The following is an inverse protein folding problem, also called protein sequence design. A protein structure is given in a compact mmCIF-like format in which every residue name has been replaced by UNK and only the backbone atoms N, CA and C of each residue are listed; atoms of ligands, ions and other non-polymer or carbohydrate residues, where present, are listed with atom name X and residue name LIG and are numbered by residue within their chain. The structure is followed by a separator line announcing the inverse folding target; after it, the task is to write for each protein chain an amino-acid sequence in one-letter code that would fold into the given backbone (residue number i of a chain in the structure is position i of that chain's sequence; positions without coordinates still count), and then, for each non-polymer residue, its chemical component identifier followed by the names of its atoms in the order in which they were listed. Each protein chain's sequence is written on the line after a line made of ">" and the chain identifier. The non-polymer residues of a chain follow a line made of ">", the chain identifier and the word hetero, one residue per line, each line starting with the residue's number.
data_IF_253829883902
#
_entry.id   IF_253829883902
#
_cell.length_a   1.000
_cell.length_b   1.000
_cell.length_c   1.000
_cell.angle_alpha   90.00
_cell.angle_beta   90.00
_cell.angle_gamma   90.00
#
_symmetry.space_group_name_H-M   'P 1'
#
loop_
_entity.id
_entity.type
_entity.pdbx_description
1 polymer ?
#
# COMPACT_ATOMS: atom_id res chain seq x y z
N UNK A 1 -9.35 15.45 6.18
CA UNK A 1 -9.18 13.96 6.29
C UNK A 1 -7.84 13.23 6.62
N UNK A 2 -8.03 12.33 7.36
CA UNK A 2 -6.32 11.98 7.56
C UNK A 2 -6.18 10.36 6.38
N UNK A 3 -5.31 10.53 5.76
CA UNK A 3 -4.86 9.76 5.12
C UNK A 3 -5.04 7.74 5.30
N UNK A 4 -4.92 7.19 6.65
CA UNK A 4 -5.85 6.21 7.13
C UNK A 4 -7.04 5.88 6.94
N UNK A 5 -8.05 7.30 7.30
CA UNK A 5 -9.38 6.64 7.48
C UNK A 5 -9.64 6.62 5.81
N UNK A 6 -8.99 7.30 4.67
CA UNK A 6 -9.53 7.30 3.32
C UNK A 6 -9.09 5.35 2.91
N UNK A 7 -8.07 4.79 3.23
CA UNK A 7 -7.52 3.31 3.37
C UNK A 7 -8.25 2.44 3.86
N UNK A 8 -9.29 2.73 5.24
CA UNK A 8 -10.10 2.10 5.59
C UNK A 8 -11.44 1.73 4.69
N UNK A 9 -11.70 2.68 3.76
CA UNK A 9 -13.10 2.49 3.50
C UNK A 9 -12.50 1.89 2.27
N UNK A 10 -11.58 1.31 1.38
CA UNK A 10 -11.07 0.61 0.28
C UNK A 10 -11.36 -0.76 1.14
N UNK A 11 -11.75 -1.81 -0.11
CA UNK A 11 -11.46 -3.09 0.48
C UNK A 11 -10.05 -4.10 0.24
N UNK A 12 -9.41 -3.48 -0.97
CA UNK A 12 -8.07 -3.71 -1.70
C UNK A 12 -7.35 -2.89 -1.67
N UNK A 13 -5.85 -3.42 -1.69
CA UNK A 13 -4.90 -2.19 -2.11
C UNK A 13 -4.89 -1.80 -3.36
N UNK A 14 -5.41 -2.78 -4.30
CA UNK A 14 -5.55 -2.02 -5.84
C UNK A 14 -6.17 -0.82 -6.06
N UNK A 15 -7.48 -0.91 -4.92
CA UNK A 15 -7.87 0.19 -4.12
C UNK A 15 -7.88 1.13 -4.17
N UNK A 16 -6.34 0.88 -3.28
CA UNK A 16 -5.53 1.87 -2.13
C UNK A 16 -4.65 2.95 -3.80
N UNK A 17 -4.07 1.82 -4.17
CA UNK A 17 -2.85 2.15 -5.29
C UNK A 17 -3.52 3.19 -6.45
N UNK A 18 -5.01 2.75 -7.07
CA UNK A 18 -5.90 3.50 -7.86
C UNK A 18 -5.97 4.92 -7.14
N UNK A 19 -6.44 4.42 -5.90
CA UNK A 19 -6.54 6.16 -5.15
C UNK A 19 -5.22 6.97 -5.24
N UNK A 20 -4.22 6.85 -4.75
CA UNK A 20 -2.72 6.60 -4.70
C UNK A 20 -2.22 7.26 -5.96
N UNK A 21 -2.19 6.74 -7.39
CA UNK A 21 -1.79 6.73 -8.50
C UNK A 21 -0.99 7.73 -8.40
N UNK A 22 -0.48 8.90 -7.87
CA UNK A 22 0.22 10.06 -8.48
C UNK A 22 1.34 9.93 -6.89
N UNK A 23 1.23 9.71 -5.83
CA UNK A 23 2.03 9.35 -5.24
C UNK A 23 2.27 8.01 -4.55
N UNK A 24 1.88 7.06 -4.94
CA UNK A 24 2.17 5.60 -4.70
C UNK A 24 3.35 4.76 -6.17
N UNK A 25 4.41 4.38 -4.46
CA UNK A 25 5.44 3.45 -5.42
C UNK A 25 5.13 2.32 -5.24
N UNK A 26 5.10 1.03 -5.81
CA UNK A 26 5.51 -0.25 -5.93
C UNK A 26 6.61 -0.47 -5.86
N UNK A 27 7.43 -1.29 -5.36
CA UNK A 27 8.66 -1.82 -4.74
C UNK A 27 8.64 -3.33 -5.80
N UNK A 28 10.11 -3.96 -5.98
CA UNK A 28 10.68 -5.15 -6.11
C UNK A 28 10.20 -5.86 -5.65
N UNK A 29 10.42 -5.78 -4.09
CA UNK A 29 10.19 -6.69 -2.83
C UNK A 29 8.35 -6.43 -2.14
N UNK A 30 7.77 -6.77 -3.22
CA UNK A 30 6.19 -6.39 -3.02
C UNK A 30 5.55 -5.14 -1.70
N UNK A 31 6.73 -4.27 -1.81
CA UNK A 31 6.20 -2.87 -1.06
C UNK A 31 5.54 -2.00 -1.65
N UNK A 32 4.70 -0.84 -0.73
CA UNK A 32 4.30 -0.19 -1.55
C UNK A 32 4.43 1.04 -0.38
N UNK A 33 4.59 2.51 -1.07
CA UNK A 33 4.73 3.73 -0.45
C UNK A 33 4.07 4.04 -0.84
N UNK A 34 3.61 5.49 0.03
CA UNK A 34 3.16 6.17 -0.32
C UNK A 34 2.84 7.62 1.20
N UNK A 35 2.85 9.02 0.53
CA UNK A 35 2.22 9.90 1.90
C UNK A 35 1.59 9.81 2.66
N UNK A 36 1.57 9.94 4.00
CA UNK A 36 0.72 9.76 4.73
C UNK A 36 1.22 11.64 5.54
N UNK A 37 -0.25 12.78 4.96
CA UNK A 37 0.19 13.71 5.05
C UNK A 37 1.23 14.57 4.48
N UNK A 38 1.52 15.80 5.15
CA UNK A 38 2.60 16.25 4.04
C UNK A 38 4.04 15.67 4.60
N UNK A 39 3.97 15.33 5.70
CA UNK A 39 5.77 15.18 6.28
C UNK A 39 6.20 13.56 6.43
N UNK A 40 5.08 12.86 6.23
CA UNK A 40 5.29 11.79 6.25
C UNK A 40 5.79 10.86 5.11
N UNK A 41 6.32 9.60 4.56
CA UNK A 41 6.04 8.40 3.56
C UNK A 41 6.22 7.27 4.11
N UNK A 42 5.05 6.55 3.98
CA UNK A 42 4.97 5.49 4.92
C UNK A 42 5.28 4.67 3.55
N UNK A 43 5.95 3.04 4.17
CA UNK A 43 5.98 1.90 3.18
C UNK A 43 5.25 0.62 4.38
N UNK A 44 4.27 0.31 3.22
CA UNK A 44 3.42 -1.07 3.63
C UNK A 44 3.42 -2.28 3.03
N UNK A 45 3.55 -3.37 3.78
CA UNK A 45 3.88 -4.05 3.23
C UNK A 45 2.40 -5.44 3.18
N UNK A 46 1.97 -6.19 2.12
CA UNK A 46 0.93 -7.06 2.38
C UNK A 46 1.01 -8.29 3.27
N UNK A 47 -0.21 -8.40 4.19
CA UNK A 47 -0.16 -8.99 5.26
C UNK A 47 -1.46 -9.91 5.33
N UNK A 48 -1.55 -11.47 5.54
CA UNK A 48 -2.62 -12.17 6.17
C UNK A 48 -2.64 -13.92 5.01
N UNK A 49 -3.87 -14.57 4.68
CA UNK A 49 -3.54 -15.76 4.73
C UNK A 49 -4.21 -15.85 3.39
N UNK A 50 -4.76 -14.81 2.51
CA UNK A 50 -5.42 -14.94 1.18
C UNK A 50 -5.06 -14.27 0.03
N UNK A 51 -3.02 -13.98 0.03
CA UNK A 51 -2.72 -12.85 -0.73
C UNK A 51 -2.07 -13.92 -1.73
N UNK A 52 -2.54 -13.92 -3.56
CA UNK A 52 -2.52 -14.04 -4.75
C UNK A 52 -0.76 -13.41 -4.86
N UNK A 53 -0.34 -14.26 -6.06
CA UNK A 53 0.65 -13.81 -6.71
C UNK A 53 0.03 -14.05 -7.95
N UNK A 54 0.59 -13.15 -9.45
CA UNK A 54 0.66 -13.58 -10.59
C UNK A 54 1.60 -14.24 -10.79
N UNK A 55 1.44 -14.49 -12.27
CA UNK A 55 2.11 -14.90 -13.26
C UNK A 55 3.76 -14.84 -13.15
N UNK A 56 4.20 -13.39 -13.35
CA UNK A 56 5.27 -13.63 -12.63
C UNK A 56 5.79 -14.09 -11.27
N UNK A 57 5.21 -14.04 -10.59
CA UNK A 57 5.15 -14.10 -8.88
C UNK A 57 5.24 -13.27 -7.94
N UNK A 58 4.64 -12.07 -9.04
CA UNK A 58 4.06 -10.53 -7.60
C UNK A 58 2.92 -10.43 -6.97
N UNK A 59 3.18 -9.82 -6.33
CA UNK A 59 1.35 -10.18 -5.22
C UNK A 59 0.61 -9.58 -6.26
N UNK A 60 -0.52 -9.97 -6.32
CA UNK A 60 -1.69 -9.45 -7.09
C UNK A 60 -2.53 -8.63 -5.97
N UNK A 61 -2.09 -7.16 -6.43
CA UNK A 61 -2.83 -6.42 -5.41
C UNK A 61 -4.06 -6.28 -4.87
N UNK A 62 -5.37 -6.80 -5.81
CA UNK A 62 -6.79 -7.25 -6.02
C UNK A 62 -7.05 -7.99 -4.90
N UNK A 63 -5.84 -9.30 -4.46
CA UNK A 63 -5.96 -10.11 -3.50
C UNK A 63 -5.77 -9.33 -1.93
N UNK A 64 -5.13 -8.60 -1.93
CA UNK A 64 -4.44 -8.02 -0.66
C UNK A 64 -5.31 -7.22 0.29
N UNK A 65 -6.02 -7.41 1.30
CA UNK A 65 -7.15 -6.48 1.93
C UNK A 65 -6.63 -5.98 3.30
N UNK A 66 -5.12 -6.13 3.59
CA UNK A 66 -4.52 -6.19 4.87
C UNK A 66 -3.16 -5.49 4.47
N UNK A 67 -2.60 -4.46 5.10
CA UNK A 67 -1.28 -3.70 5.01
C UNK A 67 -0.79 -3.60 6.38
N UNK A 68 0.65 -3.85 6.29
CA UNK A 68 0.77 -3.53 8.00
C UNK A 68 2.11 -1.92 6.88
N UNK A 69 2.59 -1.68 8.29
CA UNK A 69 3.22 -0.50 8.14
C UNK A 69 4.29 -0.91 8.54
N UNK A 70 5.69 -1.02 7.48
CA UNK A 70 7.53 -1.33 7.51
C UNK A 70 7.61 -0.26 8.27
N UNK A 71 7.72 0.73 7.74
CA UNK A 71 8.81 2.17 7.79
C UNK A 71 8.00 3.52 7.55
N UNK A 72 8.16 4.53 8.27
CA UNK A 72 7.85 5.73 8.42
C UNK A 72 8.55 6.28 8.57
N UNK A 73 9.41 7.23 7.83
CA UNK A 73 10.20 8.55 7.39
C UNK A 73 9.35 9.82 7.20
N UNK A 74 10.23 10.75 7.56
CA UNK A 74 10.46 12.02 7.43
C UNK A 74 10.63 12.71 6.05
N UNK A 75 9.67 13.14 5.09
CA UNK A 75 10.14 13.97 3.69
C UNK A 75 11.44 14.69 4.59
N UNK A 76 12.27 14.26 3.57
CA UNK A 76 13.47 15.59 3.93
C UNK A 76 13.24 16.93 2.91
#
# INVERSE_FOLDING_TARGET
>A
MTALAEMEAFTTAAEVLEFRAEDAELHADDSLSFAVGPVYVATFVPVGTKITRDACGKVDWKSVTRLKILTLWKRS
#
